data_IF_070646319294
#
_entry.id   IF_070646319294
#
_cell.length_a   1.000
_cell.length_b   1.000
_cell.length_c   1.000
_cell.angle_alpha   90.00
_cell.angle_beta   90.00
_cell.angle_gamma   90.00
#
_symmetry.space_group_name_H-M   'P 1'
#
loop_
_entity.id
_entity.type
_entity.pdbx_description
1 polymer ?
#
# COMPACT_ATOMS: atom_id res chain seq x y z
N UNK A 1 19.89 -9.64 11.74
CA UNK A 1 19.03 -8.09 11.42
C UNK A 1 17.63 -8.74 11.06
N UNK A 2 16.97 -8.42 11.94
CA UNK A 2 15.38 -8.44 11.42
C UNK A 2 14.94 -7.19 10.77
N UNK A 3 14.00 -7.49 9.73
CA UNK A 3 13.77 -6.65 8.61
C UNK A 3 12.08 -6.33 9.07
N UNK A 4 11.69 -5.23 9.31
CA UNK A 4 10.16 -4.65 9.41
C UNK A 4 9.98 -4.22 8.33
N UNK A 5 9.20 -4.62 7.70
CA UNK A 5 8.41 -4.12 6.22
C UNK A 5 6.95 -3.76 6.47
N UNK A 6 6.53 -2.53 6.52
CA UNK A 6 5.31 -2.37 6.42
C UNK A 6 4.85 -2.01 5.02
N UNK A 7 3.70 -3.14 4.29
CA UNK A 7 3.00 -3.20 2.89
C UNK A 7 1.48 -2.71 3.17
N UNK A 8 1.65 -1.24 2.21
CA UNK A 8 0.47 -0.61 2.01
C UNK A 8 0.22 -0.59 0.95
N UNK A 9 -1.46 -1.09 0.50
CA UNK A 9 -2.21 -1.43 -0.21
C UNK A 9 -3.19 -0.47 -1.02
N UNK A 10 -2.94 0.63 -2.14
CA UNK A 10 -4.35 1.42 -2.38
C UNK A 10 -4.95 1.05 -3.52
N UNK A 11 -6.13 0.90 -3.81
CA UNK A 11 -6.91 0.99 -4.77
C UNK A 11 -7.77 2.14 -4.95
N UNK A 12 -7.24 3.44 -4.44
CA UNK A 12 -7.87 4.33 -4.63
C UNK A 12 -6.92 5.13 -4.29
N UNK A 13 -6.70 6.91 -4.98
CA UNK A 13 -5.90 7.93 -4.45
C UNK A 13 -5.95 8.74 -3.24
N UNK A 14 -7.30 9.14 -2.85
CA UNK A 14 -8.02 9.61 -1.98
C UNK A 14 -8.32 8.67 -0.72
N UNK A 15 -7.26 7.99 -0.15
CA UNK A 15 -7.51 6.78 0.84
C UNK A 15 -6.08 7.57 1.71
N UNK A 16 -6.60 7.85 3.25
CA UNK A 16 -5.88 9.08 4.15
C UNK A 16 -4.59 8.29 4.80
N UNK A 17 -3.49 8.04 3.58
CA UNK A 17 -2.73 7.07 3.78
C UNK A 17 -1.32 7.65 5.34
N UNK A 18 -1.73 8.83 5.98
CA UNK A 18 -0.88 9.57 6.75
C UNK A 18 -1.30 9.01 7.99
N UNK A 19 -2.58 8.67 8.40
CA UNK A 19 -3.16 8.09 9.56
C UNK A 19 -2.40 6.81 9.27
N UNK A 20 -2.95 5.97 8.69
CA UNK A 20 -2.16 4.59 8.56
C UNK A 20 -0.33 3.90 8.63
N UNK A 21 -0.11 4.94 8.35
CA UNK A 21 1.67 5.26 8.49
C UNK A 21 1.81 5.59 10.15
N UNK A 22 0.80 6.47 10.57
CA UNK A 22 1.20 6.90 11.86
C UNK A 22 1.05 6.08 12.56
N UNK A 23 -0.40 5.27 12.39
CA UNK A 23 -0.75 3.98 13.93
C UNK A 23 0.09 2.70 13.28
N UNK A 24 0.84 2.64 12.01
CA UNK A 24 2.32 1.58 11.68
C UNK A 24 2.82 2.21 12.77
N UNK A 25 3.46 3.47 12.72
CA UNK A 25 4.71 3.25 13.59
C UNK A 25 4.45 3.38 14.96
N UNK A 26 3.46 3.65 15.47
CA UNK A 26 2.71 3.28 17.00
C UNK A 26 3.14 2.14 17.37
N UNK A 27 2.39 1.28 16.34
CA UNK A 27 2.81 0.19 16.51
C UNK A 27 3.75 -0.73 16.49
N UNK A 28 4.57 -0.14 15.42
CA UNK A 28 6.02 -0.73 15.36
C UNK A 28 7.35 -0.02 16.88
N UNK A 29 6.85 0.86 17.35
CA UNK A 29 7.17 1.28 18.01
C UNK A 29 6.96 0.53 19.46
N UNK A 30 5.79 0.05 19.88
CA UNK A 30 5.36 -0.38 20.80
C UNK A 30 5.64 -1.99 20.87
N UNK A 31 5.61 -2.39 19.95
CA UNK A 31 6.47 -3.69 20.22
C UNK A 31 7.88 -4.17 19.49
N UNK A 32 8.42 -2.81 19.83
CA UNK A 32 9.98 -2.41 19.73
C UNK A 32 10.38 -2.68 18.34
N UNK A 33 9.41 -2.90 17.45
CA UNK A 33 10.25 -3.13 16.00
C UNK A 33 11.20 -2.25 15.57
N UNK A 34 12.46 -2.34 15.11
CA UNK A 34 13.75 -1.45 14.68
C UNK A 34 13.00 -1.24 13.47
N UNK A 35 13.43 0.14 12.66
CA UNK A 35 13.35 0.64 11.60
C UNK A 35 12.46 0.39 10.50
N UNK A 36 11.00 0.81 10.60
CA UNK A 36 10.28 0.45 9.24
C UNK A 36 10.21 0.65 8.07
N UNK A 37 10.46 -0.30 7.04
CA UNK A 37 10.29 0.72 5.86
C UNK A 37 8.96 0.28 4.76
N UNK A 38 8.47 1.29 4.81
CA UNK A 38 7.07 1.54 3.87
C UNK A 38 7.42 1.33 2.67
N UNK A 39 6.75 -0.18 2.17
CA UNK A 39 6.74 -0.02 0.89
C UNK A 39 4.95 -0.03 0.50
N UNK A 40 4.88 1.42 -0.49
CA UNK A 40 3.43 1.80 -1.06
C UNK A 40 3.19 1.15 -2.63
N UNK A 41 1.91 0.72 -2.46
CA UNK A 41 2.04 -0.22 -4.16
C UNK A 41 0.59 0.56 -4.75
N UNK A 42 0.22 1.43 -5.40
CA UNK A 42 -0.66 1.98 -6.14
C UNK A 42 -1.28 1.11 -7.02
N UNK A 43 -2.41 0.16 -6.91
CA UNK A 43 -3.20 0.17 -8.19
C UNK A 43 -3.94 1.08 -8.94
N UNK A 44 -3.10 1.00 -10.26
CA UNK A 44 -4.10 1.68 -11.05
C UNK A 44 -4.97 1.46 -11.71
N UNK A 45 -6.36 1.35 -11.87
CA UNK A 45 -7.51 0.68 -12.39
C UNK A 45 -7.39 0.66 -13.94
N UNK A 46 -6.15 0.74 -14.35
CA UNK A 46 -5.58 0.94 -16.06
C UNK A 46 -5.95 -0.20 -16.70
N UNK A 47 -5.95 -1.28 -16.11
CA UNK A 47 -5.17 -2.55 -16.58
C UNK A 47 -7.01 -3.37 -16.87
N UNK A 48 -7.95 -3.15 -15.90
CA UNK A 48 -9.35 -3.73 -16.53
C UNK A 48 -10.17 -2.90 -17.43
N UNK A 49 -10.06 -2.17 -18.45
CA UNK A 49 -10.76 -1.29 -19.08
C UNK A 49 -10.30 -1.73 -20.52
N UNK A 50 -8.69 -2.55 -20.46
CA UNK A 50 -8.17 -2.57 -21.64
C UNK A 50 -8.58 -3.79 -22.38
N UNK A 51 -9.26 -5.02 -21.23
CA UNK A 51 -9.38 -6.44 -22.22
C UNK A 51 -11.32 -6.55 -22.59
N UNK A 52 -11.77 -5.33 -21.98
CA UNK A 52 -13.23 -5.32 -22.70
C UNK A 52 -13.20 -4.95 -24.37
N UNK A 53 -12.50 -4.22 -24.80
CA UNK A 53 -12.59 -3.48 -25.89
C UNK A 53 -12.03 -4.39 -27.01
N UNK A 54 -11.19 -5.31 -26.80
CA UNK A 54 -10.20 -6.98 -27.87
C UNK A 54 -11.29 -7.95 -28.14
N UNK A 55 -12.78 -8.11 -27.97
CA UNK A 55 -13.78 -8.93 -28.43
C UNK A 55 -15.09 -8.46 -29.30
N UNK A 56 -14.65 -7.27 -29.77
CA UNK A 56 -15.73 -6.58 -30.57
C UNK A 56 -14.51 -5.59 -31.72
N UNK A 57 -14.38 -7.11 -32.54
CA UNK A 57 -14.01 -6.43 -34.19
C UNK A 57 -14.17 -8.02 -35.10
#
# INVERSE_FOLDING_TARGET
MTRTVAYLRVSTIDQYLEKNKADILHLANDKGLSRVEFIKKKFRKSFLEKSKNRTAS
#
